data_IF_617529265499
#
_entry.id   IF_617529265499
#
_cell.length_a   1.000
_cell.length_b   1.000
_cell.length_c   1.000
_cell.angle_alpha   90.00
_cell.angle_beta   90.00
_cell.angle_gamma   90.00
#
_symmetry.space_group_name_H-M   'P 1'
#
loop_
_entity.id
_entity.type
_entity.pdbx_description
1 polymer ?
#
# COMPACT_ATOMS: atom_id res chain seq x y z
N UNK A 1 18.70 13.45 3.64
CA UNK A 1 18.82 12.30 3.46
C UNK A 1 18.22 12.31 2.02
N UNK A 2 19.05 11.64 0.73
CA UNK A 2 18.45 11.94 -0.64
C UNK A 2 17.44 11.67 -0.68
N UNK A 3 17.44 9.89 0.04
CA UNK A 3 16.24 8.47 -0.56
C UNK A 3 14.44 9.31 0.42
N UNK A 4 15.03 10.06 1.30
CA UNK A 4 13.69 10.31 2.13
C UNK A 4 13.39 11.66 2.12
N UNK A 5 14.35 12.41 1.26
CA UNK A 5 13.56 13.74 0.66
C UNK A 5 12.90 13.51 -0.64
N UNK A 6 13.28 12.45 -1.39
CA UNK A 6 12.41 12.01 -2.46
C UNK A 6 11.74 11.18 -2.16
N UNK A 7 11.16 10.72 -1.34
CA UNK A 7 9.96 9.52 -0.59
C UNK A 7 9.32 10.74 0.11
N UNK A 8 9.31 12.03 0.43
CA UNK A 8 8.63 12.90 1.08
C UNK A 8 8.63 12.75 2.64
N UNK A 9 9.62 12.11 3.18
CA UNK A 9 9.48 11.51 4.40
C UNK A 9 10.70 12.09 5.30
N UNK A 10 10.11 12.23 6.53
CA UNK A 10 11.74 13.24 7.61
C UNK A 10 11.75 12.18 8.14
N UNK A 11 13.48 11.63 8.56
CA UNK A 11 13.95 10.90 9.21
C UNK A 11 12.82 10.84 10.94
N UNK A 12 12.75 11.72 11.34
CA UNK A 12 12.17 11.76 12.74
C UNK A 12 11.00 11.31 13.25
N UNK A 13 10.18 10.32 11.59
CA UNK A 13 9.01 9.96 11.72
C UNK A 13 8.90 8.43 11.74
N UNK A 14 10.20 8.34 11.40
CA UNK A 14 11.09 6.88 11.20
C UNK A 14 11.87 6.22 12.54
N UNK A 15 12.17 6.96 13.60
CA UNK A 15 12.74 6.84 14.78
C UNK A 15 12.13 5.38 15.44
N UNK A 16 11.06 5.50 15.57
CA UNK A 16 10.13 4.31 16.11
C UNK A 16 10.13 3.17 15.64
N UNK A 17 10.21 2.93 14.40
CA UNK A 17 10.62 1.81 13.21
C UNK A 17 11.83 1.16 13.39
N UNK A 18 11.59 -0.40 13.21
CA UNK A 18 12.71 -0.73 13.33
C UNK A 18 13.60 -0.65 12.00
N UNK A 19 15.03 -0.66 12.08
CA UNK A 19 15.70 -0.03 11.07
C UNK A 19 15.57 -0.69 9.68
N UNK A 20 15.23 -2.13 9.60
CA UNK A 20 14.71 -3.00 8.38
C UNK A 20 13.73 -2.54 7.94
N UNK A 21 12.91 -1.86 8.79
CA UNK A 21 11.26 -1.66 8.20
C UNK A 21 11.09 0.08 7.64
N UNK A 22 12.57 1.01 7.59
CA UNK A 22 12.09 2.36 7.79
C UNK A 22 11.67 2.59 6.25
N UNK A 23 12.83 1.49 5.44
CA UNK A 23 12.42 1.75 4.09
C UNK A 23 11.16 1.20 3.43
N UNK A 24 10.61 0.13 3.41
CA UNK A 24 9.30 -0.25 3.51
C UNK A 24 8.15 1.06 4.05
N UNK A 25 8.62 1.92 5.17
CA UNK A 25 7.49 2.44 5.84
C UNK A 25 7.75 3.59 5.30
N UNK A 26 8.48 4.24 4.90
CA UNK A 26 9.13 5.54 3.89
C UNK A 26 8.29 5.63 2.59
N UNK A 27 8.62 4.04 2.19
CA UNK A 27 7.45 3.72 0.81
C UNK A 27 6.35 3.74 0.60
N UNK A 28 5.61 3.42 1.96
CA UNK A 28 4.24 3.30 1.84
C UNK A 28 3.91 4.66 2.52
N UNK A 29 4.41 5.51 2.91
CA UNK A 29 3.84 7.09 2.69
C UNK A 29 3.90 7.58 1.70
N UNK A 30 4.72 7.03 0.70
CA UNK A 30 5.13 7.74 -0.27
C UNK A 30 4.21 7.16 -1.11
N UNK A 31 3.67 6.29 -1.57
CA UNK A 31 2.48 4.82 -2.54
C UNK A 31 1.12 5.74 -1.92
N UNK A 32 0.75 6.25 -0.04
CA UNK A 32 -0.09 7.11 -0.30
C UNK A 32 -0.56 8.24 -0.48
N UNK A 33 0.45 8.88 -0.74
CA UNK A 33 0.76 10.12 -0.99
C UNK A 33 0.09 10.28 -2.78
N UNK A 34 0.95 9.52 -3.33
CA UNK A 34 1.24 9.72 -4.72
C UNK A 34 0.27 8.74 -5.49
N UNK A 35 -0.53 7.68 -5.17
CA UNK A 35 -1.35 6.57 -5.87
C UNK A 35 -2.77 6.92 -6.37
N UNK A 36 -3.00 6.77 -7.68
CA UNK A 36 -4.05 7.09 -8.24
C UNK A 36 -4.50 5.61 -8.99
N UNK A 37 -5.67 5.44 -8.09
CA UNK A 37 -6.70 6.11 -7.69
C UNK A 37 -6.46 5.84 -5.98
N UNK A 38 -6.71 6.61 -5.60
CA UNK A 38 -6.80 7.12 -3.68
C UNK A 38 -6.84 5.83 -2.59
N UNK A 39 -5.68 5.62 -2.36
CA UNK A 39 -5.89 4.31 -1.10
C UNK A 39 -7.15 4.31 -0.43
N UNK A 40 -7.38 3.81 0.11
CA UNK A 40 -8.15 3.32 0.85
C UNK A 40 -7.93 2.88 2.43
N UNK A 41 -8.03 3.68 3.34
CA UNK A 41 -8.11 3.54 5.05
C UNK A 41 -7.92 1.47 5.43
N UNK A 42 -8.86 0.57 4.61
CA UNK A 42 -9.03 -0.51 4.88
C UNK A 42 -7.48 -1.59 4.00
N UNK A 43 -7.10 -0.91 2.74
CA UNK A 43 -5.54 -1.34 2.25
C UNK A 43 -4.49 -0.84 2.80
N UNK A 44 -4.59 -0.19 3.56
CA UNK A 44 -3.31 0.57 4.56
C UNK A 44 -3.02 -0.93 5.69
N UNK A 45 -4.26 -0.58 5.91
CA UNK A 45 -4.12 -1.43 7.58
C UNK A 45 -4.15 -2.74 7.39
N UNK A 46 -4.49 -3.26 6.08
CA UNK A 46 -4.44 -4.53 5.28
C UNK A 46 -2.82 -4.86 5.14
N UNK A 47 -1.86 -3.90 4.29
CA UNK A 47 -0.75 -3.68 4.47
C UNK A 47 0.36 -3.59 5.54
N UNK A 48 0.20 -3.06 6.30
CA UNK A 48 0.35 -2.82 7.68
C UNK A 48 0.26 -4.28 8.65
N UNK A 49 -0.65 -4.66 8.75
CA UNK A 49 -0.85 -5.87 9.66
C UNK A 49 0.10 -7.16 8.91
N UNK A 50 0.36 -7.16 7.41
CA UNK A 50 1.09 -8.07 6.63
C UNK A 50 2.64 -7.97 6.75
N UNK A 51 2.67 -6.37 6.86
CA UNK A 51 4.30 -6.22 7.47
C UNK A 51 4.62 -6.95 8.74
N UNK A 52 3.56 -6.35 9.66
CA UNK A 52 3.73 -6.76 11.33
C UNK A 52 4.03 -8.43 11.22
N UNK A 53 2.70 -9.49 10.54
CA UNK A 53 3.12 -10.46 10.69
C UNK A 53 4.55 -11.32 9.53
N UNK A 54 4.58 -10.58 8.96
CA UNK A 54 6.32 -10.46 8.64
C UNK A 54 7.29 -10.41 9.70
N UNK A 55 7.12 -9.89 10.75
CA UNK A 55 7.87 -9.64 11.84
C UNK A 55 7.62 -10.48 12.74
N UNK A 56 6.86 -11.01 13.46
CA UNK A 56 6.55 -12.04 14.18
C UNK A 56 7.09 -13.32 14.00
N UNK A 57 6.89 -13.85 12.27
CA UNK A 57 7.64 -14.87 11.66
C UNK A 57 9.26 -14.69 12.45
N UNK A 58 9.63 -13.40 11.57
CA UNK A 58 11.19 -13.43 12.04
C UNK A 58 11.96 -13.63 13.73
N UNK A 59 10.77 -12.75 14.45
CA UNK A 59 11.24 -12.94 15.66
C UNK A 59 11.01 -14.20 16.60
N UNK A 60 10.23 -14.93 16.24
CA UNK A 60 9.36 -16.06 16.34
C UNK A 60 10.48 -17.23 16.66
N UNK A 61 11.10 -17.06 15.16
CA UNK A 61 12.26 -18.48 14.37
C UNK A 61 11.70 -19.72 14.40
N UNK A 62 10.42 -19.82 14.81
CA UNK A 62 9.18 -20.92 14.75
C UNK A 62 8.42 -21.53 13.72
N UNK A 63 8.51 -22.23 12.66
CA UNK A 63 7.70 -21.92 11.50
C UNK A 63 6.62 -22.37 11.65
N UNK A 64 6.05 -22.72 12.89
CA UNK A 64 4.06 -23.13 13.45
C UNK A 64 3.83 -22.24 13.99
N UNK A 65 4.29 -20.51 13.80
CA UNK A 65 3.80 -19.54 14.20
C UNK A 65 3.27 -18.31 13.13
N UNK A 66 2.86 -19.28 11.92
CA UNK A 66 1.69 -18.44 10.38
C UNK A 66 1.23 -18.31 11.36
N UNK A 67 0.38 -17.15 11.43
CA UNK A 67 -1.08 -16.87 11.80
C UNK A 67 -2.02 -17.58 11.23
N UNK A 68 -2.48 -18.78 11.69
CA UNK A 68 -3.24 -19.38 11.37
C UNK A 68 -4.38 -19.03 10.65
N UNK A 69 -4.18 -18.86 9.27
CA UNK A 69 -5.02 -18.50 8.09
C UNK A 69 -5.02 -20.52 8.01
N UNK A 70 -5.67 -21.03 8.35
CA UNK A 70 -5.87 -22.63 8.81
C UNK A 70 -5.49 -23.09 7.04
N UNK A 71 -4.16 -23.33 6.89
CA UNK A 71 -4.02 -24.18 5.60
C UNK A 71 -4.85 -25.17 5.48
N UNK A 72 -5.83 -25.24 4.73
CA UNK A 72 -6.39 -25.98 3.88
C UNK A 72 -5.84 -25.48 2.71
N UNK A 73 -5.46 -26.77 2.17
CA UNK A 73 -5.18 -27.18 0.85
C UNK A 73 -6.24 -26.86 -0.43
N UNK A 74 -6.18 -25.58 -0.51
CA UNK A 74 -7.44 -25.09 -1.23
C UNK A 74 -6.73 -24.13 -2.06
N UNK A 75 -5.34 -24.65 -3.14
CA UNK A 75 -4.88 -24.50 -4.08
C UNK A 75 -6.28 -24.55 -5.54
N UNK A 76 -7.19 -25.16 -5.19
CA UNK A 76 -8.45 -25.38 -6.14
C UNK A 76 -9.62 -25.13 -5.64
N UNK A 77 -10.13 -24.11 -4.25
CA UNK A 77 -11.55 -23.52 -3.71
C UNK A 77 -11.44 -22.32 -3.45
N UNK A 78 -11.20 -20.88 -3.92
CA UNK A 78 -11.62 -20.31 -3.91
C UNK A 78 -13.37 -20.27 -4.67
N UNK A 79 -13.80 -20.80 -3.73
CA UNK A 79 -15.42 -20.28 -3.74
C UNK A 79 -14.92 -18.90 -4.28
N UNK A 80 -15.99 -18.78 -4.90
CA UNK A 80 -15.55 -17.15 -5.95
C UNK A 80 -16.51 -15.91 -4.85
N UNK A 81 -15.48 -15.74 -3.95
CA UNK A 81 -15.54 -14.47 -3.12
C UNK A 81 -15.04 -13.58 -3.81
N UNK A 82 -15.77 -12.56 -4.26
CA UNK A 82 -15.23 -11.47 -5.03
C UNK A 82 -13.80 -11.22 -4.87
N UNK A 83 -12.91 -11.44 -5.93
CA UNK A 83 -11.82 -11.15 -6.26
C UNK A 83 -11.52 -9.20 -5.95
N UNK A 84 -11.29 -8.77 -4.89
CA UNK A 84 -11.29 -7.25 -5.17
C UNK A 84 -10.34 -6.64 -6.40
N UNK A 85 -10.43 -6.57 -7.47
CA UNK A 85 -9.53 -5.99 -7.95
C UNK A 85 -8.97 -4.78 -7.94
N UNK A 86 -9.44 -3.54 -7.17
CA UNK A 86 -9.35 -2.34 -6.68
C UNK A 86 -8.01 -2.83 -5.61
N UNK A 87 -8.21 -3.72 -5.02
CA UNK A 87 -7.50 -3.82 -3.61
C UNK A 87 -6.24 -4.57 -4.47
N UNK A 88 -6.38 -5.39 -5.26
CA UNK A 88 -5.35 -5.92 -5.85
C UNK A 88 -4.53 -5.25 -7.05
N UNK A 89 -5.11 -3.77 -7.80
CA UNK A 89 -4.47 -2.90 -8.19
C UNK A 89 -3.42 -1.95 -7.19
N UNK A 90 -4.10 -1.81 -6.50
CA UNK A 90 -3.40 -0.65 -4.87
C UNK A 90 -2.50 -1.49 -4.82
N UNK A 91 -2.27 -2.82 -4.20
CA UNK A 91 -1.31 -3.58 -3.68
C UNK A 91 0.21 -3.93 -4.89
N UNK A 92 -0.35 -4.12 -5.77
CA UNK A 92 0.37 -3.61 -6.89
C UNK A 92 1.31 -2.15 -7.40
N UNK A 93 0.81 -1.35 -7.00
CA UNK A 93 1.27 -0.17 -6.80
C UNK A 93 2.07 0.33 -5.81
N UNK A 94 1.81 -0.27 -4.92
CA UNK A 94 2.36 -0.42 -3.64
C UNK A 94 3.76 -1.48 -3.82
N UNK A 95 3.95 -2.39 -4.47
CA UNK A 95 5.09 -3.30 -4.46
C UNK A 95 5.93 -2.51 -5.65
N UNK A 96 5.45 -1.73 -6.79
CA UNK A 96 5.73 -1.37 -7.94
C UNK A 96 7.08 0.25 -6.83
N UNK A 97 6.20 0.87 -6.03
CA UNK A 97 6.75 1.59 -5.08
C UNK A 97 8.02 1.43 -4.74
N UNK A 98 7.48 -0.11 -3.67
CA UNK A 98 8.55 -0.39 -2.70
C UNK A 98 10.05 -0.87 -4.11
N UNK A 99 9.42 -1.97 -5.09
CA UNK A 99 10.91 -1.87 -6.31
C UNK A 99 11.36 -0.78 -6.62
N UNK A 100 10.88 0.51 -6.84
CA UNK A 100 11.86 1.56 -7.19
C UNK A 100 12.44 2.42 -6.14
N UNK A 101 11.81 2.52 -4.60
CA UNK A 101 12.26 2.70 -3.50
C UNK A 101 13.72 2.08 -3.29
N UNK A 102 13.83 0.45 -3.19
CA UNK A 102 14.92 -0.46 -3.66
C UNK A 102 16.18 -0.08 -4.25
N UNK A 103 15.92 0.27 -5.48
CA UNK A 103 16.87 0.50 -6.45
C UNK A 103 17.55 1.76 -6.18
N UNK A 104 16.12 2.84 -5.85
CA UNK A 104 16.75 3.93 -5.55
C UNK A 104 17.69 3.92 -4.18
N UNK A 105 17.17 3.48 -3.36
CA UNK A 105 18.30 3.02 -2.07
C UNK A 105 19.37 2.63 -2.63
N UNK A 106 19.69 1.67 -2.99
CA UNK A 106 21.30 0.73 -3.87
C UNK A 106 21.86 1.56 -4.79
N UNK A 107 21.12 2.95 -5.45
CA UNK A 107 21.79 3.68 -6.35
C UNK A 107 22.40 4.94 -5.10
N UNK A 108 21.95 4.99 -4.12
CA UNK A 108 22.43 6.07 -3.19
C UNK A 108 23.11 5.19 -2.51
N UNK A 109 23.94 4.02 -2.54
CA UNK A 109 25.05 4.04 -1.68
C UNK A 109 24.22 3.19 -0.50
N UNK A 110 22.92 2.32 -0.55
CA UNK A 110 21.96 1.46 0.76
C UNK A 110 21.98 2.51 2.08
N UNK A 111 21.98 3.75 1.84
CA UNK A 111 21.80 4.79 3.43
C UNK A 111 20.60 4.04 3.82
N UNK A 112 19.69 3.05 3.55
CA UNK A 112 18.94 2.50 4.50
C UNK A 112 19.32 1.28 4.68
N UNK A 113 18.77 0.36 5.57
CA UNK A 113 18.97 -1.32 5.41
C UNK A 113 17.38 -1.67 4.49
N UNK A 114 18.32 -2.85 3.62
CA UNK A 114 16.98 -3.38 2.77
C UNK A 114 16.32 -4.55 3.97
N UNK A 115 14.78 -4.86 3.35
CA UNK A 115 14.11 -5.29 4.10
C UNK A 115 14.25 -7.25 3.64
N UNK A 116 13.61 -7.70 4.27
CA UNK A 116 13.47 -9.13 3.63
C UNK A 116 12.24 -9.31 3.37
N UNK A 117 12.46 -9.42 1.83
CA UNK A 117 11.11 -9.49 1.04
C UNK A 117 10.45 -10.30 0.66
N UNK A 118 11.17 -11.76 1.26
CA UNK A 118 10.26 -12.91 1.58
C UNK A 118 9.09 -13.39 2.37
N UNK A 119 9.43 -12.06 3.55
CA UNK A 119 8.74 -12.18 4.95
C UNK A 119 7.72 -10.60 4.72
N UNK A 120 7.88 -9.27 3.94
CA UNK A 120 7.58 -8.60 4.31
C UNK A 120 6.20 -8.50 2.97
N UNK A 121 6.08 -9.38 2.05
CA UNK A 121 5.11 -9.39 1.59
C UNK A 121 4.42 -10.81 1.14
N UNK A 122 3.34 -11.06 1.22
CA UNK A 122 2.62 -12.02 0.61
C UNK A 122 0.96 -11.98 -0.14
N UNK A 123 1.09 -11.91 -1.61
CA UNK A 123 -0.37 -11.77 -2.02
C UNK A 123 -1.63 -12.46 -1.35
N UNK A 124 -1.88 -14.00 -1.25
CA UNK A 124 -2.09 -14.43 -0.70
C UNK A 124 -2.77 -13.93 0.81
N UNK A 125 -2.12 -13.71 2.04
CA UNK A 125 -1.91 -12.69 3.40
C UNK A 125 -3.16 -11.82 3.16
N UNK A 126 -2.10 -10.64 2.21
CA UNK A 126 -2.55 -9.22 2.72
C UNK A 126 -4.09 -9.55 1.47
N UNK A 127 -4.89 -9.71 0.74
CA UNK A 127 -6.34 -9.87 0.59
C UNK A 127 -6.57 -11.36 1.31
N UNK A 128 -6.32 -11.29 2.22
CA UNK A 128 -7.17 -12.58 3.03
C UNK A 128 -7.39 -11.50 4.93
N UNK A 129 -6.29 -11.12 4.84
CA UNK A 129 -6.26 -9.79 5.70
C UNK A 129 -7.21 -8.47 5.55
N UNK A 130 -7.04 -8.05 4.26
CA UNK A 130 -8.02 -7.29 3.47
C UNK A 130 -9.46 -7.24 3.22
N UNK A 131 -9.70 -8.64 2.86
CA UNK A 131 -11.41 -8.91 3.09
C UNK A 131 -11.72 -9.33 4.54
N UNK A 132 -10.81 -9.72 5.38
CA UNK A 132 -11.26 -10.11 6.73
C UNK A 132 -11.81 -8.91 7.38
N UNK A 133 -10.84 -7.73 7.17
CA UNK A 133 -10.74 -6.36 7.77
C UNK A 133 -12.16 -5.70 7.28
N UNK A 134 -12.87 -6.07 6.19
CA UNK A 134 -14.24 -5.54 5.36
C UNK A 134 -15.15 -5.83 5.76
N UNK A 135 -14.89 -7.08 6.31
CA UNK A 135 -15.95 -8.05 7.20
C UNK A 135 -16.48 -7.97 8.70
N UNK A 136 -15.51 -7.80 9.05
CA UNK A 136 -15.05 -7.59 10.75
C UNK A 136 -13.91 -6.91 10.76
N UNK A 137 -14.33 -5.44 11.88
CA UNK A 137 -13.24 -4.47 12.19
C UNK A 137 -12.63 -5.18 13.44
N UNK A 138 -12.75 -6.39 13.89
CA UNK A 138 -11.91 -6.82 15.30
C UNK A 138 -10.60 -7.67 14.27
N UNK A 139 -10.23 -7.68 13.33
CA UNK A 139 -8.63 -7.98 12.81
C UNK A 139 -7.75 -7.15 13.08
N UNK A 140 -8.34 -6.04 13.56
CA UNK A 140 -6.57 -5.12 13.96
C UNK A 140 -6.13 -5.63 15.76
N UNK A 141 -6.83 -6.41 16.50
CA UNK A 141 -6.57 -7.57 17.40
C UNK A 141 -5.84 -8.76 16.98
N UNK A 142 -5.69 -9.12 16.22
CA UNK A 142 -4.78 -9.99 15.59
C UNK A 142 -3.89 -10.45 16.72
N UNK A 143 -2.98 -8.85 16.68
CA UNK A 143 -1.83 -9.44 17.62
C UNK A 143 -1.87 -9.58 19.25
N UNK A 144 -3.75 -9.38 19.82
CA UNK A 144 -3.87 -9.15 21.26
C UNK A 144 -3.20 -10.07 22.02
N UNK A 145 -2.28 -11.44 21.61
CA UNK A 145 -1.88 -12.22 22.19
C UNK A 145 -0.24 -11.68 22.78
N UNK A 146 0.23 -10.75 21.40
CA UNK A 146 1.53 -10.49 21.77
C UNK A 146 1.84 -8.50 21.81
N UNK A 147 1.86 -8.29 22.99
CA UNK A 147 2.35 -6.54 23.38
C UNK A 147 2.91 -5.63 22.15
N UNK A 148 4.13 -6.47 21.97
CA UNK A 148 5.67 -5.84 21.22
C UNK A 148 4.52 -6.56 19.54
N UNK A 149 4.17 -6.95 18.69
CA UNK A 149 3.65 -6.85 17.67
C UNK A 149 2.18 -5.63 17.29
N UNK A 150 1.48 -5.79 18.48
CA UNK A 150 0.71 -4.58 18.58
C UNK A 150 0.91 -3.49 18.86
N UNK A 151 1.93 -3.25 19.60
CA UNK A 151 2.84 -1.73 19.70
C UNK A 151 3.35 -1.32 17.86
N UNK A 152 4.01 -2.28 17.61
CA UNK A 152 5.05 -2.17 16.15
C UNK A 152 3.68 -1.98 15.10
N UNK A 153 2.43 -2.37 15.30
CA UNK A 153 1.57 -1.99 14.71
C UNK A 153 0.88 -0.78 14.57
N UNK A 154 1.00 -0.59 15.89
CA UNK A 154 0.28 0.80 16.49
C UNK A 154 1.23 2.43 15.96
N UNK A 155 2.99 1.60 16.02
CA UNK A 155 3.84 2.83 15.91
C UNK A 155 3.98 2.84 14.40
N UNK A 156 3.71 1.74 13.46
CA UNK A 156 3.36 1.96 12.19
C UNK A 156 2.48 3.10 11.69
N UNK A 157 1.43 2.67 11.64
CA UNK A 157 0.05 3.37 11.80
C UNK A 157 0.10 4.62 12.04
N UNK A 158 0.58 5.00 13.45
CA UNK A 158 0.55 6.60 13.73
C UNK A 158 2.15 7.46 12.73
N UNK A 159 3.06 6.48 12.52
CA UNK A 159 4.25 7.18 11.87
C UNK A 159 2.98 7.42 10.22
N UNK A 160 2.91 6.28 9.90
CA UNK A 160 2.11 7.04 7.91
C UNK A 160 0.97 8.15 8.18
N UNK A 161 0.63 7.99 9.44
CA UNK A 161 -0.99 9.22 10.24
C UNK A 161 -0.15 10.21 10.38
N UNK A 162 0.97 10.41 10.44
CA UNK A 162 1.93 11.87 10.84
C UNK A 162 2.22 12.10 9.76
N UNK A 163 2.56 11.13 8.85
CA UNK A 163 3.15 11.83 7.45
C UNK A 163 1.95 12.07 6.52
N UNK A 164 0.80 12.20 6.76
CA UNK A 164 -0.17 12.08 6.10
C UNK A 164 -0.49 14.07 6.31
N UNK A 165 -1.37 14.44 5.68
CA UNK A 165 -1.75 15.91 6.00
C UNK A 165 -3.48 15.21 6.53
N UNK A 166 -3.61 16.02 8.33
CA UNK A 166 -4.75 15.91 8.70
C UNK A 166 -6.48 15.84 8.53
N UNK A 167 -6.79 14.62 8.14
CA UNK A 167 -8.45 14.54 7.48
C UNK A 167 -7.95 13.74 6.39
N UNK A 168 -6.57 12.83 5.60
CA UNK A 168 -6.67 12.59 4.34
C UNK A 168 -7.56 11.59 4.53
N UNK A 169 -7.47 10.35 5.07
CA UNK A 169 -8.60 9.05 4.91
C UNK A 169 -10.48 10.01 5.42
N UNK A 170 -10.58 11.14 5.95
CA UNK A 170 -11.74 11.82 6.23
C UNK A 170 -12.13 12.58 4.78
N UNK A 171 -11.02 13.46 4.23
CA UNK A 171 -11.74 13.96 2.75
C UNK A 171 -12.07 12.45 1.71
N UNK A 172 -11.74 11.64 1.63
CA UNK A 172 -12.11 11.10 0.82
C UNK A 172 -13.47 10.59 1.05
N UNK A 173 -14.31 9.92 2.24
CA UNK A 173 -15.49 10.00 2.62
C UNK A 173 -16.59 11.06 2.02
N UNK A 174 -15.90 12.48 2.29
CA UNK A 174 -17.05 13.90 1.61
C UNK A 174 -16.97 13.61 0.02
N UNK A 175 -15.60 13.68 -0.35
CA UNK A 175 -15.90 13.45 -1.75
C UNK A 175 -16.98 12.75 -2.38
N UNK A 176 -17.57 11.38 -2.04
CA UNK A 176 -18.55 10.36 -2.51
C UNK A 176 -19.94 10.91 -2.07
N UNK A 177 -20.50 11.33 -1.10
CA UNK A 177 -21.58 12.20 -1.21
C UNK A 177 -22.24 13.30 -1.99
N UNK A 178 -21.65 13.46 -2.78
CA UNK A 178 -21.99 14.60 -3.72
C UNK A 178 -22.10 14.33 -5.10
N UNK A 179 -22.69 13.29 -5.43
CA UNK A 179 -23.21 12.94 -7.01
C UNK A 179 -24.89 12.96 -7.14
N UNK A 180 -25.28 13.66 -7.13
CA UNK A 180 -26.75 13.23 -7.08
C UNK A 180 -27.35 14.61 -8.16
N UNK A 181 -27.48 14.60 -9.24
CA UNK A 181 -28.61 15.15 -9.75
C UNK A 181 -27.53 16.68 -10.80
N UNK A 182 -27.79 17.09 -11.61
CA UNK A 182 -28.32 18.22 -12.41
C UNK A 182 -28.52 17.83 -14.22
N UNK A 183 -29.50 18.43 -14.72
CA UNK A 183 -29.64 17.57 -15.76
C UNK A 183 -29.48 18.62 -17.24
N UNK A 184 -29.04 18.18 -18.28
CA UNK A 184 -28.85 18.94 -19.47
C UNK A 184 -29.49 20.89 -19.46
N UNK A 185 -28.91 21.47 -19.87
CA UNK A 185 -29.23 22.60 -20.46
C UNK A 185 -28.05 23.33 -21.07
N UNK A 186 -27.58 23.60 -22.01
CA UNK A 186 -26.71 24.39 -23.30
C UNK A 186 -25.59 25.26 -22.87
N UNK A 187 -24.99 25.71 -23.56
CA UNK A 187 -23.98 26.41 -24.00
C UNK A 187 -23.58 27.86 -23.30
N UNK A 188 -22.89 28.07 -23.06
CA UNK A 188 -21.95 29.93 -23.42
C UNK A 188 -20.78 29.83 -22.79
N UNK A 189 -19.66 29.87 -23.95
CA UNK A 189 -18.03 30.58 -23.45
C UNK A 189 -18.06 31.39 -22.53
N UNK A 190 -16.99 31.07 -22.32
CA UNK A 190 -15.81 32.64 -21.73
C UNK A 190 -14.40 31.54 -21.21
N UNK A 191 -13.44 31.79 -21.61
CA UNK A 191 -11.96 31.60 -21.58
C UNK A 191 -11.56 31.90 -19.75
N UNK A 192 -10.81 31.26 -19.25
CA UNK A 192 -10.12 31.90 -18.16
C UNK A 192 -8.68 30.81 -18.40
N UNK A 193 -7.30 31.15 -18.68
CA UNK A 193 -5.84 31.13 -18.47
C UNK A 193 -5.56 30.18 -17.56
N UNK A 194 -5.39 28.66 -17.66
CA UNK A 194 -4.24 28.21 -16.81
C UNK A 194 -3.31 27.92 -17.01
N UNK A 195 -2.45 28.14 -15.51
CA UNK A 195 -1.10 28.27 -15.50
C UNK A 195 -0.52 27.08 -15.61
N UNK A 196 0.47 27.13 -16.70
CA UNK A 196 1.18 25.48 -16.83
C UNK A 196 2.21 25.51 -16.41
N UNK A 197 2.52 24.44 -15.50
CA UNK A 197 3.87 23.89 -14.86
C UNK A 197 4.47 23.06 -16.75
N UNK A 198 5.19 23.62 -16.88
CA UNK A 198 6.02 22.51 -17.94
C UNK A 198 7.02 21.56 -17.59
N UNK A 199 6.61 20.28 -17.59
CA UNK A 199 7.51 19.14 -17.83
C UNK A 199 8.04 18.96 -19.46
N UNK A 200 9.50 18.99 -19.80
CA UNK A 200 9.74 18.24 -20.48
C UNK A 200 9.61 16.70 -21.16
N UNK A 201 9.23 16.50 -23.01
CA UNK A 201 8.77 15.52 -22.88
C UNK A 201 9.71 14.45 -23.16
N UNK A 202 9.97 13.41 -22.62
CA UNK A 202 10.72 12.45 -22.78
C UNK A 202 10.17 11.14 -23.47
N UNK A 203 10.14 10.70 -24.79
CA UNK A 203 9.76 10.22 -25.27
C UNK A 203 9.74 8.83 -25.00
N UNK A 204 8.79 7.96 -25.12
CA UNK A 204 8.31 6.35 -25.62
C UNK A 204 9.60 5.41 -25.51
N UNK A 205 9.47 4.80 -25.07
CA UNK A 205 9.68 3.38 -24.89
C UNK A 205 10.13 2.29 -23.52
N UNK A 206 8.90 1.92 -23.19
CA UNK A 206 8.18 0.59 -22.69
C UNK A 206 7.12 0.15 -22.56
N UNK A 207 7.18 -0.83 -23.87
CA UNK A 207 5.42 -1.54 -24.31
C UNK A 207 5.62 -2.63 -24.49
N UNK A 208 5.88 -3.70 -23.24
CA UNK A 208 6.27 -4.96 -23.11
C UNK A 208 5.18 -5.38 -22.11
N UNK A 209 4.02 -5.30 -21.82
CA UNK A 209 3.01 -5.67 -21.27
C UNK A 209 3.01 -7.34 -21.23
N UNK A 210 3.77 -8.14 -20.48
CA UNK A 210 3.61 -9.45 -20.37
C UNK A 210 2.22 -10.36 -20.80
N UNK A 211 1.35 -9.27 -20.37
CA UNK A 211 0.27 -10.12 -19.91
C UNK A 211 -0.81 -10.30 -21.66
N UNK A 212 -0.59 -9.51 -22.58
CA UNK A 212 -0.71 -9.47 -23.91
C UNK A 212 -0.90 -10.85 -24.85
N UNK A 213 -0.13 -11.60 -24.35
CA UNK A 213 0.06 -13.32 -25.34
C UNK A 213 -0.91 -14.03 -24.90
N UNK A 214 -2.09 -13.76 -24.04
CA UNK A 214 -3.42 -14.64 -23.37
C UNK A 214 -4.40 -14.23 -24.29
N UNK A 215 -4.35 -14.13 -25.30
CA UNK A 215 -5.37 -14.30 -26.14
C UNK A 215 -6.12 -15.75 -26.33
N UNK A 216 -7.32 -16.44 -25.92
CA UNK A 216 -7.67 -17.38 -26.26
C UNK A 216 -8.73 -17.81 -26.75
N UNK A 217 -7.94 -18.46 -28.49
CA UNK A 217 -8.75 -18.45 -29.39
C UNK A 217 -9.93 -19.64 -28.87
N UNK A 218 -11.08 -18.99 -29.67
CA UNK A 218 -12.56 -19.73 -29.35
C UNK A 218 -12.54 -21.04 -29.92
#
# INVERSE_FOLDING_TARGET
>A
MLLLETLGVKMSFLEPIPSHLQLPVAVTCYWICCSEPKVKLHQLKALLLMIVSGELHRITNDPGMSPSFDGKDEACQMEKKDFDLDAAHSFCQWQCCLQMGLYLNQLLGTPLPEPDLSRLYTGTLVHGLFQELKSTPSVENLFSSSSKMTQLYQDLLNTVESTLSPGFFQKIKVSKTKSESCKKKKASSKEKKAIRCAIPEAQHLCSVNRFAALEVDD
#
